data_IF_852036393434
#
_entry.id   IF_852036393434
#
_cell.length_a   1.000
_cell.length_b   1.000
_cell.length_c   1.000
_cell.angle_alpha   90.00
_cell.angle_beta   90.00
_cell.angle_gamma   90.00
#
_symmetry.space_group_name_H-M   'P 1'
#
loop_
_entity.id
_entity.type
_entity.pdbx_description
1 polymer ?
#
# COMPACT_ATOMS: atom_id res chain seq x y z
N UNK A 1 -10.20 2.84 -27.54
CA UNK A 1 -11.04 2.20 -26.57
C UNK A 1 -11.08 3.07 -25.00
N UNK A 2 -12.34 2.97 -24.45
CA UNK A 2 -12.91 4.33 -23.58
C UNK A 2 -11.66 4.60 -22.85
N UNK A 3 -11.35 5.60 -22.45
CA UNK A 3 -10.48 6.60 -20.79
C UNK A 3 -11.46 6.23 -20.04
N UNK A 4 -11.39 5.45 -18.89
CA UNK A 4 -11.73 5.77 -17.58
C UNK A 4 -10.72 6.98 -16.66
N UNK A 5 -11.21 8.16 -16.87
CA UNK A 5 -10.82 8.84 -15.38
C UNK A 5 -10.67 8.20 -14.16
N UNK A 6 -9.57 8.00 -13.55
CA UNK A 6 -9.48 8.12 -12.00
C UNK A 6 -11.21 8.99 -11.60
N UNK A 7 -11.88 8.50 -10.73
CA UNK A 7 -12.97 8.52 -10.30
C UNK A 7 -12.70 8.84 -9.48
N UNK A 8 -12.48 10.71 -8.56
CA UNK A 8 -12.54 10.92 -7.17
C UNK A 8 -13.46 9.94 -6.13
N UNK A 9 -13.95 9.51 -6.28
CA UNK A 9 -15.15 8.57 -4.91
C UNK A 9 -13.98 7.51 -4.23
N UNK A 10 -13.45 7.39 -3.57
CA UNK A 10 -13.53 6.54 -1.93
C UNK A 10 -12.19 5.58 -2.53
N UNK A 11 -11.33 5.34 -2.51
CA UNK A 11 -10.15 4.54 -2.43
C UNK A 11 -10.23 4.04 -1.01
N UNK A 12 -10.65 2.48 -0.88
CA UNK A 12 -10.89 1.78 0.03
C UNK A 12 -9.91 0.94 0.19
N UNK A 13 -8.74 0.87 1.14
CA UNK A 13 -8.06 -0.32 1.32
C UNK A 13 -7.00 -0.83 -0.12
N UNK A 14 -5.99 -0.27 -0.50
CA UNK A 14 -5.28 -0.51 -1.20
C UNK A 14 -3.82 -0.95 -0.54
N UNK A 15 -3.03 -2.11 -1.26
CA UNK A 15 -1.93 -2.60 -1.10
C UNK A 15 -0.90 -2.25 -2.53
N UNK A 16 0.12 -1.94 -2.59
CA UNK A 16 0.60 -1.32 -3.42
C UNK A 16 2.19 -2.18 -3.43
N UNK A 17 2.02 -2.97 -3.82
CA UNK A 17 3.21 -3.70 -3.72
C UNK A 17 4.42 -3.49 -4.82
N UNK A 18 5.61 -2.91 -4.14
CA UNK A 18 6.44 -2.02 -5.34
C UNK A 18 7.57 -3.01 -5.67
N UNK A 19 7.37 -2.68 -7.02
CA UNK A 19 9.44 -2.72 -7.35
C UNK A 19 9.87 -1.49 -7.05
N UNK A 20 10.84 -1.09 -7.79
CA UNK A 20 11.34 0.27 -8.27
C UNK A 20 10.45 1.17 -8.16
N UNK A 21 9.21 1.68 -8.03
CA UNK A 21 8.45 2.29 -8.50
C UNK A 21 8.04 3.02 -7.19
N UNK A 22 8.23 2.59 -6.02
CA UNK A 22 8.09 3.11 -4.91
C UNK A 22 8.20 4.86 -4.90
N UNK A 23 8.93 5.57 -5.35
CA UNK A 23 9.16 6.92 -5.28
C UNK A 23 8.20 7.63 -6.42
N UNK A 24 7.40 6.76 -7.40
CA UNK A 24 6.90 7.33 -8.00
C UNK A 24 5.10 7.43 -7.99
N UNK A 25 4.84 6.35 -7.09
CA UNK A 25 3.73 6.09 -6.72
C UNK A 25 3.22 7.40 -5.49
N UNK A 26 4.25 7.86 -5.15
CA UNK A 26 4.22 9.05 -3.80
C UNK A 26 4.10 10.04 -4.65
N UNK A 27 5.05 10.18 -5.84
CA UNK A 27 5.52 11.76 -6.82
C UNK A 27 3.88 12.08 -7.99
N UNK A 28 3.41 10.78 -8.07
CA UNK A 28 2.17 10.95 -8.88
C UNK A 28 1.04 10.89 -8.05
N UNK A 29 -0.20 11.85 -8.74
CA UNK A 29 -0.71 12.95 -8.01
C UNK A 29 -2.10 12.07 -7.19
N UNK A 30 -1.49 10.78 -6.83
CA UNK A 30 -3.09 9.89 -5.78
C UNK A 30 -2.60 10.71 -4.41
N UNK A 31 -1.86 11.47 -4.26
CA UNK A 31 -1.83 12.58 -3.24
C UNK A 31 -2.32 14.13 -3.31
N UNK A 32 -2.21 14.40 -4.35
CA UNK A 32 -2.94 15.46 -4.96
C UNK A 32 -4.31 16.38 -4.99
N UNK A 33 -5.10 15.43 -4.27
CA UNK A 33 -6.69 15.90 -3.97
C UNK A 33 -6.33 17.04 -3.08
N UNK A 34 -6.21 18.30 -2.89
CA UNK A 34 -6.63 19.76 -2.19
C UNK A 34 -7.72 19.59 -1.29
N UNK A 35 -8.07 18.10 -0.45
CA UNK A 35 -8.87 18.35 0.73
C UNK A 35 -7.82 17.90 1.91
N UNK A 36 -8.55 18.85 3.20
CA UNK A 36 -8.19 19.00 4.14
C UNK A 36 -8.21 17.30 5.06
N UNK A 37 -7.47 16.65 3.86
CA UNK A 37 -6.76 15.33 4.90
C UNK A 37 -5.92 15.22 5.19
N UNK A 38 -5.89 14.90 6.70
CA UNK A 38 -4.26 14.31 7.43
C UNK A 38 -3.67 13.56 6.66
N UNK A 39 -2.31 13.48 6.39
CA UNK A 39 -1.75 12.58 5.86
C UNK A 39 -0.30 11.61 6.41
N UNK A 40 -0.19 10.50 6.94
CA UNK A 40 1.26 10.01 8.07
C UNK A 40 1.45 9.09 6.67
N UNK A 41 3.05 9.36 7.21
CA UNK A 41 3.77 8.25 6.32
C UNK A 41 4.33 7.53 7.43
N UNK A 42 4.69 6.04 7.74
CA UNK A 42 4.84 5.28 8.56
C UNK A 42 6.21 4.25 7.56
N UNK A 43 7.12 4.92 7.19
CA UNK A 43 8.14 3.91 6.68
C UNK A 43 9.02 3.19 7.70
N UNK A 44 8.38 2.11 7.22
CA UNK A 44 9.65 0.88 8.93
C UNK A 44 10.54 0.45 7.26
N UNK A 45 10.52 0.30 6.11
CA UNK A 45 11.77 0.05 5.17
C UNK A 45 12.80 1.19 5.07
N UNK A 46 12.45 2.65 5.39
CA UNK A 46 13.44 3.47 5.78
C UNK A 46 13.71 4.05 4.48
N UNK A 47 13.27 3.79 3.33
CA UNK A 47 13.51 4.21 1.70
C UNK A 47 12.86 5.27 0.76
N UNK A 48 11.49 5.83 1.68
CA UNK A 48 11.26 7.08 2.05
C UNK A 48 10.82 8.36 2.32
N UNK A 49 12.08 8.16 3.07
CA UNK A 49 12.97 9.77 3.70
C UNK A 49 12.93 10.61 2.47
N UNK A 50 13.12 10.30 0.97
CA UNK A 50 12.94 11.64 0.88
C UNK A 50 11.50 12.87 0.47
N UNK A 51 10.39 11.92 0.52
CA UNK A 51 9.49 12.29 0.68
C UNK A 51 8.29 12.41 2.23
N UNK A 52 9.32 12.79 3.50
CA UNK A 52 8.76 13.34 4.45
C UNK A 52 8.30 14.60 4.27
N UNK A 53 8.17 15.43 3.18
CA UNK A 53 7.93 16.87 3.21
C UNK A 53 6.44 16.62 2.49
N UNK A 54 6.02 15.36 1.94
CA UNK A 54 4.74 15.27 1.42
C UNK A 54 3.61 14.89 2.33
N UNK A 55 4.13 15.01 3.27
CA UNK A 55 2.86 14.02 4.40
C UNK A 55 3.00 15.12 5.64
N UNK A 56 2.00 15.35 6.08
CA UNK A 56 1.79 16.01 7.28
C UNK A 56 2.50 15.13 8.76
N UNK A 57 2.83 14.08 8.58
CA UNK A 57 3.29 13.29 10.12
C UNK A 57 4.11 12.34 9.22
N UNK A 58 5.37 12.28 9.79
CA UNK A 58 6.49 10.72 9.06
C UNK A 58 7.15 10.66 10.35
N UNK A 59 6.89 9.15 10.49
CA UNK A 59 7.07 8.23 11.12
C UNK A 59 8.39 7.37 10.41
N UNK A 60 10.05 7.69 11.10
CA UNK A 60 11.05 6.91 9.99
C UNK A 60 10.95 5.33 10.86
N UNK A 61 12.00 4.49 10.52
CA UNK A 61 12.14 2.99 10.41
C UNK A 61 12.73 3.45 11.79
N UNK A 62 13.39 4.29 12.37
CA UNK A 62 13.92 4.24 13.64
C UNK A 62 12.93 4.46 15.01
N UNK A 63 12.15 5.26 14.70
CA UNK A 63 11.20 5.76 15.41
C UNK A 63 9.95 4.20 15.48
N UNK A 64 9.77 3.77 14.78
CA UNK A 64 8.97 2.39 14.28
C UNK A 64 9.73 1.60 15.36
N UNK A 65 10.81 1.40 15.57
CA UNK A 65 11.62 0.28 16.16
C UNK A 65 11.86 0.68 17.57
N UNK A 66 12.26 2.36 17.55
CA UNK A 66 11.95 2.38 19.44
C UNK A 66 11.14 2.93 20.01
N UNK A 67 9.98 3.01 19.17
CA UNK A 67 8.71 3.49 20.04
C UNK A 67 7.56 2.82 19.57
N UNK A 68 7.98 1.50 19.37
CA UNK A 68 6.98 0.58 18.78
C UNK A 68 5.40 0.13 19.83
N UNK A 69 5.69 0.68 20.81
CA UNK A 69 4.48 0.28 22.07
C UNK A 69 3.86 1.18 21.64
N UNK A 70 4.28 2.54 21.59
CA UNK A 70 3.70 3.63 21.65
C UNK A 70 2.27 3.36 19.82
N UNK A 71 3.80 3.49 19.20
CA UNK A 71 3.12 3.59 17.79
C UNK A 71 1.95 2.58 17.54
N UNK A 72 1.90 1.26 18.20
CA UNK A 72 0.61 -0.01 18.50
C UNK A 72 0.09 0.85 19.09
N UNK A 73 -0.22 1.48 20.25
CA UNK A 73 -1.28 1.97 20.62
C UNK A 73 -1.73 3.04 19.77
N UNK A 74 -1.43 4.15 19.14
CA UNK A 74 -1.66 4.91 18.34
C UNK A 74 -2.18 4.39 16.72
N UNK A 75 -2.06 3.66 16.39
CA UNK A 75 -2.66 2.78 15.61
C UNK A 75 -4.16 1.91 16.39
N UNK A 76 -3.93 1.93 17.08
CA UNK A 76 -5.13 1.01 18.18
C UNK A 76 -6.11 2.16 18.15
N UNK A 77 -5.76 3.80 18.27
CA UNK A 77 -6.63 4.79 18.62
C UNK A 77 -7.09 5.21 17.68
N UNK A 78 -6.15 5.30 16.09
CA UNK A 78 -6.78 6.06 14.78
C UNK A 78 -8.30 4.78 14.31
N UNK A 79 -7.83 3.51 15.13
CA UNK A 79 -9.15 2.29 14.32
C UNK A 79 -10.01 2.60 14.96
N UNK A 80 -10.21 3.42 16.18
CA UNK A 80 -11.48 3.25 17.15
C UNK A 80 -12.12 4.73 17.52
N UNK A 81 -11.35 5.57 16.93
CA UNK A 81 -11.98 7.17 16.97
C UNK A 81 -12.55 7.73 15.61
N UNK A 82 -13.19 8.45 15.56
CA UNK A 82 -13.83 9.50 14.45
C UNK A 82 -12.96 10.33 14.69
N UNK A 83 -12.09 10.19 12.94
CA UNK A 83 -10.81 11.33 12.98
C UNK A 83 -11.98 12.53 11.91
N UNK A 84 -10.53 13.08 11.98
CA UNK A 84 -10.59 14.37 10.18
C UNK A 84 -9.99 12.62 9.29
N UNK A 85 -10.79 13.39 8.49
CA UNK A 85 -10.32 12.49 6.99
C UNK A 85 -9.09 12.55 7.05
N UNK A 86 -8.77 10.83 7.12
CA UNK A 86 -6.48 10.25 7.33
C UNK A 86 -6.78 9.47 6.46
N UNK A 87 -5.53 9.71 6.03
CA UNK A 87 -4.65 8.39 5.05
C UNK A 87 -3.27 8.41 5.61
N UNK A 88 -3.18 6.82 6.19
CA UNK A 88 -1.85 6.41 6.43
C UNK A 88 -1.33 5.51 5.71
N UNK A 89 -0.31 6.12 5.31
CA UNK A 89 0.73 5.29 4.24
C UNK A 89 1.67 4.58 5.03
N UNK A 90 1.65 2.88 4.96
CA UNK A 90 2.62 2.21 6.16
C UNK A 90 3.35 1.36 4.72
N UNK A 91 4.76 1.44 4.92
CA UNK A 91 6.04 1.52 3.74
C UNK A 91 6.75 0.25 4.87
N UNK A 92 7.02 -1.12 4.46
CA UNK A 92 7.25 -2.43 4.70
C UNK A 92 6.45 -2.64 5.36
N UNK A 93 4.97 -3.51 5.09
CA UNK A 93 4.35 -4.27 6.35
C UNK A 93 4.83 -5.12 6.86
N UNK A 94 5.68 -6.19 6.43
CA UNK A 94 6.60 -7.23 6.62
C UNK A 94 7.57 -6.47 8.22
N UNK A 95 8.29 -5.63 7.47
CA UNK A 95 8.80 -5.00 8.64
C UNK A 95 8.25 -4.33 9.72
N UNK A 96 7.30 -3.76 9.51
CA UNK A 96 6.38 -3.10 10.13
C UNK A 96 5.68 -4.43 11.78
N UNK A 97 5.51 -5.36 10.83
CA UNK A 97 4.62 -5.95 11.84
C UNK A 97 5.72 -7.27 12.51
N UNK A 98 6.94 -7.13 11.88
CA UNK A 98 7.68 -7.76 12.57
C UNK A 98 8.51 -6.78 14.06
N UNK A 99 8.60 -5.37 13.95
CA UNK A 99 8.72 -4.83 15.32
C UNK A 99 7.31 -4.34 15.97
N UNK A 100 6.81 -4.68 15.07
CA UNK A 100 5.09 -4.31 16.56
C UNK A 100 4.44 -5.35 16.79
N UNK A 101 4.71 -6.43 16.64
CA UNK A 101 5.08 -8.08 16.71
C UNK A 101 3.12 -8.07 16.99
N UNK A 102 2.23 -7.48 15.68
CA UNK A 102 0.77 -7.74 15.66
C UNK A 102 0.82 -9.06 15.88
N UNK A 103 -0.74 -9.41 16.27
CA UNK A 103 -1.20 -10.64 16.60
C UNK A 103 -1.90 -10.98 15.14
N UNK A 104 -2.52 -12.07 15.05
CA UNK A 104 -3.43 -12.41 13.63
C UNK A 104 -4.46 -11.58 13.83
N UNK A 105 -4.80 -11.45 14.86
CA UNK A 105 -6.23 -10.51 14.47
C UNK A 105 -6.04 -9.37 14.62
N UNK A 106 -5.02 -8.38 15.94
CA UNK A 106 -4.58 -7.28 15.14
C UNK A 106 -4.23 -6.80 14.18
N UNK A 107 -3.14 -7.69 12.84
CA UNK A 107 -2.60 -7.45 11.60
C UNK A 107 -4.54 -7.27 11.04
N UNK A 108 -5.21 -8.43 11.14
CA UNK A 108 -6.78 -7.99 10.41
C UNK A 108 -7.85 -7.20 10.85
N UNK A 109 -7.65 -6.42 11.69
CA UNK A 109 -7.93 -5.39 12.54
C UNK A 109 -7.62 -4.19 11.29
N UNK A 110 -5.93 -3.85 11.82
CA UNK A 110 -5.16 -3.24 10.84
C UNK A 110 -5.67 -3.11 8.77
N UNK A 111 -5.89 -4.18 8.62
CA UNK A 111 -5.71 -4.13 7.21
C UNK A 111 -7.11 -3.91 6.45
N UNK A 112 -8.22 -4.44 7.45
CA UNK A 112 -9.64 -4.03 7.66
C UNK A 112 -10.06 -2.48 8.37
N UNK A 113 -9.20 -2.14 8.49
CA UNK A 113 -9.65 -0.79 9.49
C UNK A 113 -9.86 0.47 8.74
N UNK A 114 -9.79 0.24 7.37
CA UNK A 114 -10.32 1.95 6.46
C UNK A 114 -11.59 1.74 6.52
N UNK A 115 -12.19 2.95 6.44
CA UNK A 115 -13.73 3.48 6.13
C UNK A 115 -13.97 4.81 5.64
N UNK A 116 -14.91 5.46 6.09
CA UNK A 116 -15.08 6.77 5.17
C UNK A 116 -14.08 7.90 5.65
N UNK A 117 -13.68 8.06 6.45
CA UNK A 117 -12.40 8.87 7.31
C UNK A 117 -11.15 8.27 7.54
N UNK A 118 -11.13 7.12 7.35
CA UNK A 118 -9.73 6.52 7.64
C UNK A 118 -9.58 5.53 6.20
N UNK A 119 -8.32 6.15 5.54
CA UNK A 119 -7.78 5.35 4.47
C UNK A 119 -6.48 4.44 5.04
N UNK A 120 -6.26 3.35 4.55
CA UNK A 120 -4.75 2.73 4.49
C UNK A 120 -4.18 2.27 3.38
N UNK A 121 -3.08 2.74 3.09
CA UNK A 121 -1.97 2.42 1.98
C UNK A 121 -0.93 1.51 2.20
N UNK A 122 -1.01 0.52 2.06
CA UNK A 122 -0.06 -0.74 2.21
C UNK A 122 1.17 -0.45 1.32
N UNK A 123 2.52 -0.26 1.30
CA UNK A 123 3.68 -0.36 0.55
C UNK A 123 4.36 -1.30 0.86
N UNK A 124 4.93 -2.35 0.22
CA UNK A 124 5.43 -3.84 0.06
C UNK A 124 6.44 -4.08 -0.84
N UNK A 125 7.88 -4.51 -0.99
CA UNK A 125 8.73 -5.44 -1.66
C UNK A 125 7.43 -6.66 -1.91
N UNK A 126 7.84 -7.29 -3.45
CA UNK A 126 7.42 -8.47 -4.36
C UNK A 126 8.30 -9.63 -3.29
N UNK A 127 9.21 -9.49 -2.65
CA UNK A 127 9.92 -10.69 -2.07
C UNK A 127 9.34 -11.00 -0.84
N UNK A 128 8.82 -10.03 -0.28
CA UNK A 128 9.04 -10.37 1.37
C UNK A 128 7.28 -10.87 1.54
N UNK A 129 6.32 -10.35 0.79
CA UNK A 129 4.80 -10.70 0.93
C UNK A 129 4.48 -12.26 0.17
N UNK A 130 5.54 -13.01 -0.40
CA UNK A 130 5.64 -14.55 -1.00
C UNK A 130 6.33 -15.54 -0.43
N UNK A 131 7.65 -15.19 0.62
CA UNK A 131 8.91 -16.09 0.86
C UNK A 131 8.41 -16.01 2.70
N UNK A 132 8.20 -14.91 3.08
CA UNK A 132 8.70 -14.45 4.22
C UNK A 132 7.24 -14.80 5.00
N UNK A 133 6.25 -15.15 5.01
CA UNK A 133 4.65 -15.37 5.64
C UNK A 133 4.15 -15.70 5.16
N UNK A 134 3.79 -16.81 5.28
CA UNK A 134 2.72 -17.88 4.29
C UNK A 134 1.55 -18.02 5.19
N UNK A 135 1.63 -17.40 6.41
CA UNK A 135 0.47 -17.13 6.86
C UNK A 135 -0.63 -15.81 6.46
N UNK A 136 0.67 -14.56 6.85
CA UNK A 136 0.43 -13.18 6.21
C UNK A 136 -0.03 -12.74 4.96
N UNK A 137 0.63 -13.97 3.95
CA UNK A 137 0.29 -13.68 2.54
C UNK A 137 -1.42 -13.87 2.27
N UNK A 138 -1.84 -14.91 2.93
CA UNK A 138 -3.45 -15.04 2.59
C UNK A 138 -4.14 -14.15 2.96
N UNK A 139 -3.71 -13.85 4.70
CA UNK A 139 -4.59 -12.91 5.20
C UNK A 139 -4.55 -11.53 4.27
N UNK A 140 -3.59 -10.84 4.12
CA UNK A 140 -3.68 -10.03 2.71
C UNK A 140 -4.10 -9.95 1.88
N UNK A 141 -4.07 -11.42 1.12
CA UNK A 141 -5.10 -11.43 0.05
C UNK A 141 -6.57 -11.75 -0.03
N UNK A 142 -6.93 -12.62 1.47
CA UNK A 142 -7.93 -12.22 1.88
C UNK A 142 -8.81 -11.45 2.20
N UNK A 143 -7.87 -10.16 2.38
CA UNK A 143 -8.84 -8.75 3.51
C UNK A 143 -8.85 -7.59 2.74
N UNK A 144 -7.51 -7.83 1.80
CA UNK A 144 -7.30 -6.60 0.68
C UNK A 144 -8.39 -6.27 -0.29
N UNK A 145 -9.13 -5.41 -0.68
CA UNK A 145 -9.81 -4.84 -1.27
C UNK A 145 -9.40 -4.68 -2.66
N UNK A 146 -7.92 -4.18 -2.94
CA UNK A 146 -7.49 -3.93 -4.17
C UNK A 146 -5.78 -3.71 -4.28
N UNK A 147 -5.18 -4.38 -5.04
CA UNK A 147 -3.71 -4.56 -5.24
C UNK A 147 -3.36 -4.25 -6.41
N UNK A 148 -2.19 -3.54 -6.16
CA UNK A 148 -1.43 -2.32 -7.22
C UNK A 148 0.07 -3.47 -7.37
N UNK A 149 0.55 -3.82 -8.50
CA UNK A 149 1.68 -4.31 -8.28
C UNK A 149 2.51 -3.87 -9.65
N UNK A 150 4.18 -3.69 -9.62
CA UNK A 150 4.87 -3.73 -10.79
C UNK A 150 5.49 -5.44 -10.78
N UNK A 151 6.30 -5.00 -12.06
CA UNK A 151 7.57 -5.84 -12.09
C UNK A 151 6.84 -7.97 -12.92
N UNK A 152 7.27 -8.71 -12.82
CA UNK A 152 7.23 -9.78 -13.50
C UNK A 152 5.80 -10.62 -12.66
N UNK A 153 4.71 -10.94 -13.74
CA UNK A 153 3.70 -12.00 -13.26
C UNK A 153 4.06 -13.30 -12.08
N UNK A 154 5.35 -13.87 -12.84
CA UNK A 154 5.80 -15.15 -12.90
C UNK A 154 6.51 -15.26 -11.54
N UNK A 155 7.12 -13.81 -10.79
CA UNK A 155 7.41 -14.09 -9.65
C UNK A 155 6.67 -13.55 -8.62
N UNK A 156 4.93 -13.48 -9.07
CA UNK A 156 4.41 -12.90 -7.84
C UNK A 156 3.32 -14.03 -7.59
N UNK A 157 3.46 -14.63 -5.87
CA UNK A 157 2.87 -15.92 -5.72
C UNK A 157 1.19 -15.41 -5.14
N UNK A 158 1.12 -13.97 -5.41
CA UNK A 158 -0.84 -13.66 -4.75
C UNK A 158 -1.94 -14.15 -5.64
N UNK A 159 -1.60 -14.05 -7.43
CA UNK A 159 -2.45 -14.12 -8.37
C UNK A 159 -2.60 -15.67 -8.35
N UNK A 160 -3.13 -16.23 -8.03
CA UNK A 160 -3.41 -18.45 -8.55
C UNK A 160 -4.30 -18.06 -9.60
N UNK A 161 -4.04 -18.61 -10.57
CA UNK A 161 -4.63 -19.18 -11.87
C UNK A 161 -4.47 -17.70 -13.52
N UNK A 162 -3.93 -17.39 -13.59
CA UNK A 162 -3.23 -15.96 -14.06
C UNK A 162 -2.78 -17.50 -15.44
N UNK A 163 -3.54 -16.90 -16.49
CA UNK A 163 -3.06 -17.73 -18.32
C UNK A 163 -1.64 -17.65 -18.48
N UNK A 164 -0.93 -18.95 -19.22
CA UNK A 164 0.07 -18.64 -19.82
C UNK A 164 0.56 -17.32 -20.37
N UNK A 165 -0.32 -16.87 -21.24
CA UNK A 165 -0.39 -15.61 -21.90
C UNK A 165 -0.29 -14.39 -20.91
N UNK A 166 -0.86 -14.18 -19.86
CA UNK A 166 -0.64 -13.23 -19.21
C UNK A 166 0.75 -12.98 -18.73
N UNK A 167 1.00 -14.30 -17.88
CA UNK A 167 2.21 -14.16 -17.23
C UNK A 167 3.52 -13.76 -18.38
N UNK A 168 3.68 -13.84 -19.40
CA UNK A 168 4.23 -12.86 -20.49
C UNK A 168 4.19 -11.58 -20.49
N UNK A 169 3.54 -11.13 -20.53
CA UNK A 169 3.43 -9.84 -20.26
C UNK A 169 4.19 -8.65 -19.62
N UNK A 170 5.44 -8.35 -20.06
CA UNK A 170 6.05 -7.37 -19.55
C UNK A 170 6.04 -5.80 -19.76
N UNK A 171 5.10 -5.66 -18.77
CA UNK A 171 4.68 -4.42 -18.92
C UNK A 171 5.51 -2.96 -18.65
N UNK A 172 5.55 -1.50 -19.37
CA UNK A 172 6.12 -0.72 -18.88
C UNK A 172 6.36 -0.47 -17.47
N UNK A 173 7.22 0.64 -17.30
CA UNK A 173 7.28 0.98 -15.69
C UNK A 173 6.46 1.53 -15.18
N UNK A 174 5.75 2.65 -15.98
CA UNK A 174 4.49 3.55 -15.77
C UNK A 174 3.08 2.58 -15.74
N UNK A 175 2.98 1.77 -15.61
CA UNK A 175 1.54 0.79 -16.03
C UNK A 175 1.89 -0.33 -14.26
N UNK A 176 0.93 -0.53 -14.16
CA UNK A 176 0.44 -1.16 -12.75
C UNK A 176 0.42 -2.60 -13.34
N UNK A 177 -0.24 -3.70 -12.46
CA UNK A 177 -0.70 -5.04 -12.61
C UNK A 177 -2.36 -4.54 -11.67
N UNK A 178 -3.04 -4.80 -11.89
CA UNK A 178 -4.74 -4.69 -10.84
C UNK A 178 -5.07 -5.81 -10.80
N UNK A 179 -4.99 -6.23 -8.90
CA UNK A 179 -6.10 -7.20 -8.59
C UNK A 179 -7.24 -7.00 -8.07
N UNK A 180 -8.40 -6.77 -8.03
CA UNK A 180 -9.49 -6.31 -7.50
C UNK A 180 -10.39 -7.12 -7.68
N UNK A 181 -11.62 -7.50 -6.63
CA UNK A 181 -12.58 -8.54 -6.55
C UNK A 181 -12.06 -9.83 -7.75
N UNK A 182 -11.45 -10.13 -8.10
CA UNK A 182 -11.17 -11.65 -8.40
C UNK A 182 -10.57 -10.96 -9.94
N UNK A 183 -10.90 -9.93 -9.99
CA UNK A 183 -10.39 -9.86 -11.61
C UNK A 183 -8.87 -9.02 -12.22
N UNK A 184 -7.78 -9.19 -12.68
CA UNK A 184 -6.95 -8.82 -13.37
C UNK A 184 -7.19 -7.97 -14.61
N UNK A 185 -6.31 -6.51 -14.00
CA UNK A 185 -6.15 -5.55 -15.32
C UNK A 185 -5.00 -4.99 -14.85
N UNK A 186 -4.87 -3.46 -15.39
CA UNK A 186 -3.88 -2.71 -15.15
C UNK A 186 -4.61 -1.02 -14.86
N UNK A 187 -3.19 -0.41 -14.54
CA UNK A 187 -3.28 1.36 -14.39
C UNK A 187 -2.71 1.74 -14.68
N UNK A 188 -2.60 2.75 -15.36
CA UNK A 188 -1.33 3.89 -15.98
C UNK A 188 -1.20 4.84 -14.76
N UNK A 189 0.47 4.48 -14.27
CA UNK A 189 0.38 5.70 -13.43
C UNK A 189 0.59 6.92 -14.08
N UNK A 190 0.30 8.15 -13.93
CA UNK A 190 0.69 9.59 -14.78
C UNK A 190 1.81 9.83 -14.22
N UNK A 191 3.06 9.46 -15.96
CA UNK A 191 3.99 10.08 -15.67
C UNK A 191 4.05 12.10 -16.11
N UNK A 192 5.04 12.51 -15.24
CA UNK A 192 5.18 13.64 -15.73
C UNK A 192 5.84 13.83 -17.24
N UNK A 193 5.48 14.74 -17.75
CA UNK A 193 5.65 15.05 -19.36
C UNK A 193 7.24 15.33 -18.53
N UNK A 194 8.57 14.76 -18.90
CA UNK A 194 9.55 15.28 -18.97
C UNK A 194 9.30 16.36 -20.19
N UNK A 195 9.70 17.92 -19.81
CA UNK A 195 10.00 18.92 -20.75
C UNK A 195 11.30 18.40 -21.10
#
# INVERSE_FOLDING_TARGET
MAVSKLNPGILINNLIQLGNVGDFAIRSKIFSARLAVDTVLIDASGNLKANQTDFNVYIDASEVNNKSIDLKVSIGVLLSEKLTPTVVVFNGLGELNGKLVLTKEELLILLNGSNEQLQFIFIDSVEKVGNSFGGITTLIKENIYHFLFGGDLRKQRFIENLSLDETKIVLPRYVLHQYKDETFGTVNIPMEQIK
#
